data_IF_848925559929
#
_entry.id   IF_848925559929
#
_cell.length_a   1.000
_cell.length_b   1.000
_cell.length_c   1.000
_cell.angle_alpha   90.00
_cell.angle_beta   90.00
_cell.angle_gamma   90.00
#
_symmetry.space_group_name_H-M   'P 1'
#
loop_
_entity.id
_entity.type
_entity.pdbx_description
1 polymer ?
#
# COMPACT_ATOMS: atom_id res chain seq x y z
N UNK A 1 4.87 -7.90 -15.07
CA UNK A 1 4.62 -9.12 -14.54
C UNK A 1 4.28 -8.63 -13.57
N UNK A 2 3.78 -9.41 -12.18
CA UNK A 2 2.73 -9.47 -11.24
C UNK A 2 3.88 -10.22 -10.45
N UNK A 3 4.47 -9.66 -9.24
CA UNK A 3 5.14 -10.19 -8.26
C UNK A 3 4.59 -10.62 -7.23
N UNK A 4 4.93 -11.96 -6.54
CA UNK A 4 4.59 -12.00 -5.30
C UNK A 4 5.27 -11.48 -3.98
N UNK A 5 4.34 -11.06 -2.94
CA UNK A 5 4.41 -10.22 -1.56
C UNK A 5 4.26 -10.73 -0.67
N UNK A 6 5.46 -11.41 0.36
CA UNK A 6 4.73 -11.84 2.00
C UNK A 6 4.99 -11.04 2.40
N UNK A 7 4.07 -10.50 3.55
CA UNK A 7 4.36 -9.14 4.26
C UNK A 7 3.47 -9.60 5.77
N UNK A 8 4.74 -9.23 6.38
CA UNK A 8 4.39 -8.92 8.03
C UNK A 8 4.60 -7.88 8.80
N UNK A 9 3.55 -7.64 9.72
CA UNK A 9 3.42 -6.05 9.88
C UNK A 9 2.69 -6.48 11.84
N UNK A 10 3.82 -5.81 12.49
CA UNK A 10 3.75 -5.89 14.03
C UNK A 10 3.64 -4.77 15.03
N UNK A 11 3.35 -4.49 16.16
CA UNK A 11 2.93 -3.87 16.59
C UNK A 11 2.87 -3.69 18.39
N UNK A 12 3.98 -3.34 19.07
CA UNK A 12 4.27 -4.30 19.96
C UNK A 12 4.03 -5.66 20.54
N UNK A 13 4.98 -6.47 19.75
CA UNK A 13 4.73 -7.86 20.16
C UNK A 13 3.44 -9.03 19.45
N UNK A 14 2.55 -8.00 19.03
CA UNK A 14 1.23 -8.33 18.19
C UNK A 14 1.52 -8.44 16.91
N UNK A 15 1.21 -9.48 16.17
CA UNK A 15 0.97 -9.26 14.98
C UNK A 15 -0.52 -8.36 14.16
N UNK A 16 -0.19 -7.75 13.32
CA UNK A 16 -1.37 -6.91 12.88
C UNK A 16 -2.02 -7.32 12.16
N UNK A 17 -1.18 -7.59 11.02
CA UNK A 17 -1.08 -8.21 9.35
C UNK A 17 0.04 -9.46 9.22
N UNK A 18 -0.59 -10.80 8.78
CA UNK A 18 0.03 -11.57 8.26
C UNK A 18 -0.31 -12.04 6.47
N UNK A 19 0.42 -11.90 6.00
CA UNK A 19 -0.27 -12.19 4.54
C UNK A 19 0.05 -12.03 2.70
N UNK A 20 -0.58 -12.68 1.97
CA UNK A 20 0.58 -12.57 0.47
C UNK A 20 -0.38 -11.62 -0.04
N UNK A 21 0.77 -10.90 -0.96
CA UNK A 21 -0.45 -9.93 -1.67
C UNK A 21 0.59 -9.95 -3.30
N UNK A 22 -0.41 -10.23 -4.16
CA UNK A 22 0.41 -10.33 -5.79
C UNK A 22 0.07 -8.95 -6.33
N UNK A 23 1.03 -8.52 -7.10
CA UNK A 23 0.99 -6.97 -7.15
C UNK A 23 2.58 -6.55 -8.48
N UNK A 24 2.25 -5.54 -9.10
CA UNK A 24 3.29 -5.32 -9.85
C UNK A 24 4.54 -4.74 -8.95
N UNK A 25 4.51 -3.90 -7.91
CA UNK A 25 5.67 -3.50 -7.23
C UNK A 25 5.71 -3.35 -6.19
N UNK A 26 6.36 -3.05 -5.22
CA UNK A 26 6.58 -3.14 -3.43
C UNK A 26 5.82 -1.83 -3.08
N UNK A 27 5.19 -1.01 -4.11
CA UNK A 27 4.98 0.03 -3.58
C UNK A 27 3.63 -0.36 -3.29
N UNK A 28 3.07 -1.02 -4.15
CA UNK A 28 1.14 -1.60 -4.11
C UNK A 28 1.28 -2.17 -3.09
N UNK A 29 2.35 -3.35 -2.74
CA UNK A 29 2.08 -3.52 -1.22
C UNK A 29 2.18 -2.93 -0.06
N UNK A 30 2.90 -2.06 0.04
CA UNK A 30 2.41 -0.84 1.11
C UNK A 30 1.48 -0.40 0.83
N UNK A 31 0.72 -0.19 0.06
CA UNK A 31 -0.60 0.62 0.15
C UNK A 31 -1.49 -0.58 0.78
N UNK A 32 -1.21 -1.76 -0.02
CA UNK A 32 -2.36 -3.13 0.50
C UNK A 32 -2.14 -3.02 1.80
N UNK A 33 -1.29 -2.98 2.65
CA UNK A 33 -1.12 -2.84 4.02
C UNK A 33 -1.05 -1.56 4.59
N UNK A 34 -1.37 -0.55 4.45
CA UNK A 34 -1.82 0.61 4.80
C UNK A 34 -3.76 0.14 4.97
N UNK A 35 -4.17 -0.04 3.62
CA UNK A 35 -5.60 -0.03 3.52
C UNK A 35 -6.01 -1.29 4.37
N UNK A 36 -5.24 -2.01 4.75
CA UNK A 36 -5.86 -3.43 5.16
C UNK A 36 -6.19 -2.90 6.74
N UNK A 37 -4.67 -2.46 7.67
CA UNK A 37 -4.95 -1.48 8.71
C UNK A 37 -5.60 -0.46 8.98
N UNK A 38 -5.95 0.05 7.82
CA UNK A 38 -7.03 1.75 7.98
C UNK A 38 -6.42 2.72 8.19
N UNK A 39 -4.73 3.01 8.65
CA UNK A 39 -3.75 3.64 8.66
C UNK A 39 -3.39 4.46 7.10
N UNK A 40 -3.43 5.84 7.49
CA UNK A 40 -2.80 6.54 6.54
C UNK A 40 -0.90 6.28 6.97
N UNK A 41 -0.33 6.10 7.55
CA UNK A 41 1.25 6.01 7.64
C UNK A 41 1.25 4.69 8.40
N UNK A 42 2.31 4.40 8.31
CA UNK A 42 2.98 2.46 9.22
C UNK A 42 3.99 3.45 10.30
N UNK A 43 3.87 4.27 10.81
CA UNK A 43 5.22 5.18 11.53
C UNK A 43 4.52 4.14 13.21
N UNK A 44 5.82 3.59 13.61
CA UNK A 44 5.59 2.88 14.95
C UNK A 44 5.01 2.14 14.77
N UNK A 45 5.43 0.80 13.66
CA UNK A 45 4.78 -0.11 13.12
C UNK A 45 6.20 -1.04 12.82
N UNK A 46 6.53 -2.29 13.39
CA UNK A 46 7.60 -3.10 12.43
C UNK A 46 6.68 -3.82 11.38
N UNK A 47 7.54 -3.83 10.50
CA UNK A 47 7.34 -4.53 9.09
C UNK A 47 8.06 -4.89 8.29
N UNK A 48 7.76 -6.08 7.47
CA UNK A 48 8.78 -6.75 6.47
C UNK A 48 7.97 -6.96 5.15
N UNK A 49 8.31 -6.87 4.14
CA UNK A 49 7.88 -6.90 2.64
C UNK A 49 8.74 -7.64 1.43
N UNK A 50 8.36 -9.02 1.70
CA UNK A 50 9.68 -9.97 0.95
C UNK A 50 8.72 -10.19 -0.57
N UNK A 51 9.50 -10.07 -1.90
CA UNK A 51 9.61 -10.64 -2.81
C UNK A 51 9.75 -11.99 -3.10
N UNK A 52 8.49 -12.81 -3.11
CA UNK A 52 8.89 -14.52 -3.22
C UNK A 52 8.68 -14.55 -5.26
N UNK A 53 9.71 -15.34 -5.46
CA UNK A 53 10.03 -15.56 -7.18
C UNK A 53 9.42 -16.70 -7.42
N UNK A 54 8.23 -16.40 -8.07
CA UNK A 54 7.39 -17.26 -8.35
C UNK A 54 7.72 -18.07 -9.18
N UNK A 55 8.80 -17.75 -10.41
CA UNK A 55 9.37 -18.40 -10.89
C UNK A 55 9.74 -19.84 -10.81
N UNK A 56 11.05 -19.75 -9.51
CA UNK A 56 11.74 -20.65 -8.95
C UNK A 56 10.29 -21.74 -8.48
N UNK A 57 9.13 -21.33 -8.05
CA UNK A 57 8.63 -21.80 -6.83
C UNK A 57 7.90 -22.87 -7.85
N UNK A 58 7.91 -22.54 -9.01
CA UNK A 58 6.58 -23.37 -9.93
C UNK A 58 7.72 -24.76 -10.80
N UNK A 59 8.94 -23.93 -10.77
CA UNK A 59 10.20 -24.95 -11.46
C UNK A 59 10.18 -26.07 -10.34
N UNK A 60 10.75 -25.60 -8.94
CA UNK A 60 10.47 -26.35 -8.00
C UNK A 60 8.91 -27.52 -7.88
N UNK A 61 8.23 -27.12 -7.74
CA UNK A 61 7.39 -27.98 -7.46
C UNK A 61 6.66 -28.72 -9.08
N UNK A 62 7.23 -28.50 -9.90
CA UNK A 62 7.11 -29.29 -11.19
C UNK A 62 8.04 -30.22 -11.02
N UNK A 63 9.58 -30.02 -10.37
CA UNK A 63 10.59 -31.24 -10.31
C UNK A 63 9.59 -32.23 -9.24
N UNK A 64 9.14 -31.58 -7.75
CA UNK A 64 8.35 -32.38 -7.01
C UNK A 64 7.61 -33.36 -7.27
N UNK A 65 6.39 -32.46 -8.26
CA UNK A 65 5.37 -33.56 -8.97
C UNK A 65 5.95 -34.62 -9.91
N UNK A 66 6.36 -34.16 -11.12
CA UNK A 66 7.23 -35.09 -11.79
C UNK A 66 8.16 -36.29 -10.96
N UNK A 67 9.14 -35.75 -9.86
CA UNK A 67 9.73 -36.79 -8.77
C UNK A 67 8.92 -37.91 -8.51
N UNK A 68 7.60 -37.35 -7.86
CA UNK A 68 6.51 -38.53 -7.13
C UNK A 68 5.76 -39.40 -8.30
N UNK A 69 6.12 -39.03 -9.49
CA UNK A 69 5.31 -39.81 -10.38
C UNK A 69 6.46 -40.64 -11.00
N UNK A 70 7.90 -40.82 -10.63
CA UNK A 70 8.76 -41.32 -11.47
C UNK A 70 9.54 -42.75 -10.19
N UNK A 71 9.18 -42.59 -8.87
CA UNK A 71 9.69 -43.66 -8.31
C UNK A 71 8.72 -43.75 -6.86
N UNK A 72 8.08 -45.44 -7.02
CA UNK A 72 8.54 -45.60 -5.47
C UNK A 72 9.03 -46.39 -5.07
N UNK A 73 10.13 -45.62 -4.75
CA UNK A 73 11.58 -45.64 -3.66
C UNK A 73 12.27 -44.79 -3.43
N UNK A 74 12.38 -44.06 -2.45
CA UNK A 74 13.16 -43.54 -1.33
C UNK A 74 13.27 -43.95 -0.08
N UNK A 75 14.84 -44.29 0.21
CA UNK A 75 14.72 -45.08 1.52
C UNK A 75 14.86 -44.37 2.94
N UNK A 76 14.43 -43.01 2.51
CA UNK A 76 14.11 -42.10 4.09
C UNK A 76 12.43 -41.53 3.95
N UNK A 77 11.78 -42.43 4.88
CA UNK A 77 11.05 -42.68 5.34
C UNK A 77 10.49 -41.44 6.33
N UNK A 78 10.36 -40.69 6.40
CA UNK A 78 9.14 -39.48 7.10
C UNK A 78 7.59 -39.40 6.84
N UNK A 79 6.91 -40.40 7.12
CA UNK A 79 5.29 -40.43 6.90
C UNK A 79 5.05 -39.35 7.38
N UNK A 80 4.46 -38.19 6.30
CA UNK A 80 2.90 -37.73 6.39
C UNK A 80 1.77 -38.20 6.61
N UNK A 81 1.25 -38.58 7.48
CA UNK A 81 0.44 -39.14 7.55
C UNK A 81 -0.95 -38.36 6.89
N UNK A 82 -2.07 -38.93 6.16
CA UNK A 82 -3.01 -38.47 5.48
C UNK A 82 -4.01 -39.08 6.17
N UNK A 83 -4.65 -38.07 7.80
CA UNK A 83 -6.35 -38.37 8.05
C UNK A 83 -7.34 -37.99 7.45
N UNK A 84 -7.98 -39.04 6.64
CA UNK A 84 -9.16 -38.92 5.58
C UNK A 84 -10.35 -38.37 6.38
N UNK A 85 -11.08 -37.30 5.74
CA UNK A 85 -12.40 -37.04 5.67
C UNK A 85 -13.67 -37.54 6.61
N UNK A 86 -14.51 -37.40 7.25
CA UNK A 86 -15.38 -37.76 7.91
C UNK A 86 -16.52 -36.75 8.38
N UNK A 87 -17.72 -36.50 8.40
CA UNK A 87 -18.76 -36.93 7.12
C UNK A 87 -19.77 -35.86 7.65
N UNK A 88 -20.71 -35.38 6.36
CA UNK A 88 -21.60 -34.61 6.70
C UNK A 88 -22.69 -35.30 7.23
N UNK A 89 -23.41 -34.59 7.72
CA UNK A 89 -24.96 -34.64 7.53
C UNK A 89 -25.49 -33.37 7.52
N UNK A 90 -26.89 -33.50 6.76
CA UNK A 90 -28.02 -32.78 6.17
C UNK A 90 -29.52 -33.25 6.33
N UNK A 91 -30.47 -32.55 6.30
CA UNK A 91 -31.06 -31.51 7.31
C UNK A 91 -32.46 -32.49 7.90
N UNK A 92 -32.65 -31.14 8.65
CA UNK A 92 -34.14 -30.77 9.20
C UNK A 92 -34.40 -29.54 9.47
N UNK A 93 -35.62 -29.00 9.24
CA UNK A 93 -37.14 -27.87 9.55
C UNK A 93 -37.62 -28.23 10.29
N UNK A 94 -37.50 -26.67 11.33
CA UNK A 94 -39.56 -26.59 11.50
C UNK A 94 -39.28 -24.75 12.03
N UNK A 95 -40.24 -24.14 11.97
CA UNK A 95 -41.20 -23.15 11.92
C UNK A 95 -40.77 -21.65 12.70
N UNK A 96 -40.95 -20.53 12.02
CA UNK A 96 -41.45 -19.84 12.17
C UNK A 96 -42.14 -18.66 13.43
N UNK A 97 -41.56 -17.68 14.02
CA UNK A 97 -42.66 -16.75 14.31
C UNK A 97 -42.51 -15.21 13.61
N UNK A 98 -43.51 -14.50 13.07
CA UNK A 98 -43.50 -13.32 12.75
C UNK A 98 -43.58 -11.88 13.19
N UNK A 99 -42.92 -10.62 13.25
CA UNK A 99 -43.38 -9.89 14.77
C UNK A 99 -42.13 -8.32 13.74
N UNK A 100 -43.45 -7.97 13.31
CA UNK A 100 -43.52 -6.40 12.42
C UNK A 100 -43.56 -5.28 13.79
N UNK A 101 -43.17 -4.44 14.02
CA UNK A 101 -43.70 -2.99 13.98
C UNK A 101 -42.48 -1.87 14.47
N UNK A 102 -41.99 -1.15 13.55
CA UNK A 102 -42.13 0.76 14.29
C UNK A 102 -41.23 1.65 13.16
N UNK A 103 -41.84 2.24 12.57
CA UNK A 103 -41.60 3.59 11.44
C UNK A 103 -41.43 4.75 12.41
N UNK A 104 -40.36 5.62 11.98
CA UNK A 104 -40.69 7.12 11.58
C UNK A 104 -39.77 7.87 12.42
N UNK A 105 -38.21 8.30 11.85
CA UNK A 105 -38.92 9.86 11.09
C UNK A 105 -38.68 10.98 11.38
N UNK A 106 -37.21 11.85 10.99
CA UNK A 106 -37.66 12.88 11.06
C UNK A 106 -36.47 13.40 10.12
N UNK A 107 -36.93 14.47 9.37
CA UNK A 107 -36.24 14.97 8.22
C UNK A 107 -35.35 15.99 9.53
N UNK A 108 -34.24 16.86 8.28
CA UNK A 108 -33.33 17.57 9.30
C UNK A 108 -32.88 18.59 8.13
N UNK A 109 -33.62 19.21 6.84
CA UNK A 109 -32.78 20.01 5.59
C UNK A 109 -32.29 21.14 6.27
N UNK A 110 -31.57 21.53 5.97
CA UNK A 110 -30.84 23.04 5.75
C UNK A 110 -29.67 22.50 4.54
N UNK A 111 -29.87 23.95 3.37
CA UNK A 111 -29.15 23.58 2.14
C UNK A 111 -28.07 24.66 2.28
N UNK A 112 -27.03 24.57 1.95
CA UNK A 112 -25.95 25.21 2.10
C UNK A 112 -24.59 25.34 0.44
N UNK A 113 -25.35 26.05 -0.14
CA UNK A 113 -24.50 26.17 -1.95
C UNK A 113 -23.52 26.14 -1.78
N UNK A 114 -22.66 25.47 -2.97
CA UNK A 114 -20.97 26.89 -4.09
C UNK A 114 -20.02 26.71 -2.86
N UNK A 115 -19.55 25.32 -3.45
CA UNK A 115 -17.87 25.57 -4.25
C UNK A 115 -17.63 23.89 -4.68
N UNK A 116 -17.26 23.87 -6.05
CA UNK A 116 -16.69 22.83 -6.91
C UNK A 116 -15.20 22.89 -6.75
N UNK A 117 -14.41 22.17 -5.86
CA UNK A 117 -13.01 22.10 -6.38
C UNK A 117 -12.56 22.02 -7.17
N UNK A 118 -11.91 22.93 -7.99
CA UNK A 118 -12.17 22.90 -9.72
C UNK A 118 -11.48 21.49 -9.99
N UNK A 119 -11.74 21.21 -11.72
CA UNK A 119 -10.74 20.38 -12.00
C UNK A 119 -9.63 21.07 -12.68
N UNK A 120 -8.79 21.26 -11.92
CA UNK A 120 -7.03 21.32 -11.97
C UNK A 120 -6.24 20.37 -12.48
N UNK A 121 -6.63 20.43 -13.69
CA UNK A 121 -5.42 19.33 -14.40
C UNK A 121 -3.71 19.98 -14.38
N UNK A 122 -3.56 19.71 -13.29
CA UNK A 122 -1.99 19.29 -12.56
C UNK A 122 -1.51 18.36 -13.26
N UNK A 123 -0.56 18.22 -14.87
CA UNK A 123 0.19 17.44 -15.40
C UNK A 123 1.29 17.13 -13.93
N UNK A 124 1.46 15.78 -13.98
CA UNK A 124 2.46 15.52 -13.03
C UNK A 124 3.79 15.62 -13.59
N UNK A 125 4.23 17.02 -13.64
CA UNK A 125 5.74 16.91 -14.24
C UNK A 125 6.36 16.01 -13.51
N UNK A 126 7.10 15.33 -14.10
CA UNK A 126 8.20 14.05 -13.20
C UNK A 126 8.98 15.19 -12.41
N UNK A 127 9.48 14.68 -10.93
CA UNK A 127 10.34 15.42 -10.57
C UNK A 127 11.47 15.70 -11.26
N UNK A 128 11.76 15.19 -11.85
CA UNK A 128 13.33 15.38 -13.29
C UNK A 128 13.20 16.62 -13.92
N UNK A 129 11.56 17.58 -14.00
CA UNK A 129 11.45 18.24 -15.33
C UNK A 129 11.79 19.55 -14.71
N UNK A 130 12.08 20.13 -13.49
CA UNK A 130 12.53 21.49 -12.78
C UNK A 130 13.95 21.46 -13.28
N UNK A 131 13.71 23.17 -13.93
CA UNK A 131 15.43 23.78 -14.35
C UNK A 131 16.03 24.37 -12.56
N UNK A 132 16.54 22.91 -11.85
CA UNK A 132 16.35 23.65 -10.49
C UNK A 132 17.84 24.84 -10.59
N UNK A 133 18.53 25.14 -11.23
CA UNK A 133 19.24 26.06 -11.37
C UNK A 133 18.80 27.81 -11.52
N UNK A 134 17.53 27.58 -12.60
CA UNK A 134 16.95 29.10 -12.45
C UNK A 134 15.78 28.84 -11.46
N UNK A 135 15.39 27.76 -10.76
CA UNK A 135 14.75 28.45 -9.17
C UNK A 135 15.69 28.51 -7.77
N UNK A 136 17.09 28.15 -8.10
CA UNK A 136 18.39 28.60 -7.21
C UNK A 136 18.15 29.86 -7.53
N UNK A 137 18.63 30.36 -8.57
CA UNK A 137 19.06 31.75 -9.12
C UNK A 137 17.88 32.79 -8.59
N UNK A 138 16.51 32.10 -8.23
CA UNK A 138 15.27 33.05 -8.23
C UNK A 138 15.12 33.06 -6.94
N UNK A 139 15.30 32.25 -6.09
CA UNK A 139 15.69 31.81 -4.62
C UNK A 139 16.61 33.00 -4.21
N UNK A 140 18.44 32.98 -4.62
CA UNK A 140 18.98 33.62 -4.03
C UNK A 140 19.04 35.26 -4.54
N UNK A 141 18.07 35.41 -4.77
CA UNK A 141 17.74 37.35 -5.56
C UNK A 141 16.94 37.56 -4.29
N UNK A 142 16.31 36.81 -3.07
CA UNK A 142 15.89 37.69 -2.25
C UNK A 142 14.77 36.82 -2.02
N UNK A 143 13.96 36.24 -2.32
CA UNK A 143 12.35 35.85 -2.53
C UNK A 143 12.11 34.70 -1.89
N UNK A 144 10.69 34.74 -0.89
CA UNK A 144 10.69 33.78 -0.21
C UNK A 144 10.24 31.94 -0.57
N UNK A 145 10.43 31.19 -0.37
CA UNK A 145 10.02 30.01 -0.69
C UNK A 145 8.77 29.92 -1.00
N UNK A 146 7.93 30.73 -0.48
CA UNK A 146 6.33 30.65 -1.29
C UNK A 146 6.48 31.39 -2.32
N UNK A 147 6.97 32.67 -2.95
CA UNK A 147 7.01 33.12 -3.71
C UNK A 147 8.02 32.62 -5.09
N UNK A 148 8.75 31.78 -4.76
CA UNK A 148 9.40 30.60 -5.51
C UNK A 148 8.79 29.54 -6.00
N UNK A 149 8.25 28.87 -5.59
CA UNK A 149 6.88 28.10 -5.24
C UNK A 149 6.03 28.50 -6.11
N UNK A 150 5.44 29.54 -6.50
CA UNK A 150 4.27 30.45 -6.88
C UNK A 150 4.95 31.04 -8.96
N UNK A 151 6.39 31.39 -8.65
CA UNK A 151 6.83 31.92 -9.78
C UNK A 151 7.35 30.65 -10.62
N UNK A 152 8.12 29.78 -10.48
CA UNK A 152 7.92 28.67 -11.01
C UNK A 152 7.25 27.41 -11.10
N UNK A 153 6.24 27.48 -10.46
CA UNK A 153 5.33 26.42 -10.85
C UNK A 153 5.60 25.12 -10.30
N UNK A 154 6.06 25.24 -8.84
CA UNK A 154 6.85 24.02 -8.25
C UNK A 154 5.87 23.80 -7.14
N UNK A 155 5.76 22.73 -6.52
CA UNK A 155 4.92 22.16 -5.30
C UNK A 155 6.20 22.76 -4.32
N UNK A 156 5.21 23.37 -3.29
CA UNK A 156 6.50 23.92 -2.37
C UNK A 156 6.85 23.03 -1.45
N UNK A 157 6.88 21.85 -1.30
CA UNK A 157 7.23 20.84 -0.51
C UNK A 157 8.42 20.24 -1.24
N UNK A 158 8.42 20.22 -2.39
CA UNK A 158 8.85 19.59 -3.00
C UNK A 158 10.26 20.39 -3.05
N UNK A 159 10.28 22.22 -3.37
CA UNK A 159 10.99 23.27 -3.02
C UNK A 159 11.82 22.80 -1.92
N UNK A 160 10.99 23.01 -0.65
CA UNK A 160 11.68 23.07 0.60
C UNK A 160 12.45 21.80 0.94
N UNK A 161 12.40 20.67 0.47
CA UNK A 161 13.01 19.58 0.76
C UNK A 161 14.28 19.77 -0.25
N UNK A 162 14.24 20.63 -1.13
CA UNK A 162 15.25 20.79 -2.02
C UNK A 162 16.42 21.69 -0.93
N UNK A 163 15.89 23.22 -0.92
CA UNK A 163 16.45 24.24 0.17
C UNK A 163 17.13 23.45 1.55
N UNK A 164 16.44 22.59 1.82
CA UNK A 164 17.27 21.56 3.00
C UNK A 164 18.21 20.73 2.37
N UNK A 165 18.25 19.96 1.25
CA UNK A 165 19.11 19.34 1.38
C UNK A 165 20.89 20.17 0.55
N UNK A 166 20.13 20.63 -0.17
CA UNK A 166 21.55 21.67 -0.59
C UNK A 166 21.85 22.50 0.15
N UNK A 167 21.45 22.81 1.30
CA UNK A 167 21.79 23.57 2.07
C UNK A 167 21.63 25.35 1.52
N UNK A 168 20.87 25.92 0.87
CA UNK A 168 20.39 26.68 -0.21
C UNK A 168 20.22 27.89 1.13
N UNK A 169 19.62 27.38 1.97
CA UNK A 169 19.98 28.86 3.17
C UNK A 169 20.40 29.28 3.63
N UNK A 170 21.38 28.46 3.73
CA UNK A 170 22.89 29.06 4.54
C UNK A 170 23.89 29.10 3.74
N UNK A 171 23.87 28.72 2.53
CA UNK A 171 25.04 29.95 1.24
C UNK A 171 24.19 30.86 1.46
N UNK A 172 23.27 31.09 0.82
CA UNK A 172 22.34 32.66 1.01
C UNK A 172 23.14 33.44 2.11
N UNK A 173 22.99 33.22 3.31
CA UNK A 173 23.53 34.10 4.51
C UNK A 173 24.88 34.33 4.33
N UNK A 174 25.71 33.06 3.66
CA UNK A 174 27.46 33.04 3.50
C UNK A 174 27.86 34.21 2.23
N UNK A 175 26.60 34.11 1.43
CA UNK A 175 26.52 35.37 0.06
C UNK A 175 26.34 36.46 0.65
#
# INVERSE_FOLDING_TARGET
MNKLYWIVCEENDKTLYEGRFLGRTRGAALKHLKEQLGRSNLTGLVFAITEIPVTLIRELVAECVSARDTEGQSPYGTSCLPQQRASEPKPKADNIVSGDFGRNGSQGELEITHDDPPPSGATTRNHSDYDWTSIKACYMEGRGPKDVAAIMNVPLNTLRGRITREGWARERREA
#
